data_IF_487567750685
#
_entry.id   IF_487567750685
#
_cell.length_a   1.000
_cell.length_b   1.000
_cell.length_c   1.000
_cell.angle_alpha   90.00
_cell.angle_beta   90.00
_cell.angle_gamma   90.00
#
_symmetry.space_group_name_H-M   'P 1'
#
loop_
_entity.id
_entity.type
_entity.pdbx_description
1 polymer ?
#
# COMPACT_ATOMS: atom_id res chain seq x y z
N UNK A 1 26.51 -28.52 113.98
CA UNK A 1 25.39 -28.02 115.21
C UNK A 1 24.07 -27.06 113.40
N UNK A 2 23.20 -28.17 112.89
CA UNK A 2 22.58 -28.61 113.93
C UNK A 2 21.18 -29.60 112.65
N UNK A 3 20.77 -30.45 112.87
CA UNK A 3 20.15 -31.23 111.84
C UNK A 3 18.67 -31.04 111.51
N UNK A 4 18.26 -31.77 110.54
CA UNK A 4 16.89 -31.77 110.33
C UNK A 4 16.32 -32.13 108.38
N UNK A 5 16.72 -33.25 108.59
CA UNK A 5 15.56 -34.16 107.72
C UNK A 5 13.96 -33.53 107.98
N UNK A 6 13.34 -33.29 107.08
CA UNK A 6 12.28 -34.52 106.45
C UNK A 6 11.26 -33.72 105.76
N UNK A 7 10.31 -34.68 104.70
CA UNK A 7 9.06 -34.48 103.99
C UNK A 7 8.78 -33.25 102.61
N UNK A 8 9.25 -33.67 101.44
CA UNK A 8 8.35 -34.34 100.61
C UNK A 8 6.36 -33.72 100.55
N UNK A 9 6.99 -32.88 99.71
CA UNK A 9 5.46 -32.09 98.78
C UNK A 9 5.26 -32.77 97.51
N UNK A 10 4.97 -34.30 96.97
CA UNK A 10 3.93 -34.19 96.07
C UNK A 10 3.36 -32.87 95.27
N UNK A 11 3.93 -32.09 95.01
CA UNK A 11 2.82 -30.91 93.83
C UNK A 11 3.18 -31.22 92.35
N UNK A 12 1.91 -32.37 92.40
CA UNK A 12 1.95 -32.34 90.62
C UNK A 12 1.05 -31.18 90.14
N UNK A 13 2.35 -30.75 89.43
CA UNK A 13 2.31 -28.88 89.07
C UNK A 13 0.77 -29.31 87.75
N UNK A 14 -0.36 -28.42 88.62
CA UNK A 14 -1.47 -28.18 87.99
C UNK A 14 -1.27 -27.50 86.99
N UNK A 15 -1.81 -27.14 85.78
CA UNK A 15 -2.76 -26.09 85.21
C UNK A 15 -1.73 -25.25 83.98
N UNK A 16 -1.00 -25.59 83.39
CA UNK A 16 -1.43 -25.05 81.83
C UNK A 16 -2.78 -25.53 81.06
N UNK A 17 -3.79 -25.83 81.25
CA UNK A 17 -4.93 -26.15 80.50
C UNK A 17 -4.98 -24.78 79.55
N UNK A 18 -4.57 -24.81 77.97
CA UNK A 18 -4.71 -23.45 77.35
C UNK A 18 -6.36 -23.69 77.15
N UNK A 19 -6.77 -22.78 77.77
CA UNK A 19 -8.04 -22.58 77.45
C UNK A 19 -8.46 -22.91 76.34
N UNK A 20 -9.67 -23.56 75.71
CA UNK A 20 -10.17 -23.54 74.20
C UNK A 20 -10.28 -22.16 73.65
N UNK A 21 -10.66 -21.15 74.72
CA UNK A 21 -11.48 -19.96 74.19
C UNK A 21 -9.75 -18.88 73.49
N UNK A 22 -8.50 -19.02 74.79
CA UNK A 22 -6.87 -18.39 74.35
C UNK A 22 -6.39 -19.26 73.17
N UNK A 23 -6.51 -20.49 72.66
CA UNK A 23 -6.58 -20.84 71.46
C UNK A 23 -7.12 -20.06 70.40
N UNK A 24 -8.54 -20.27 70.46
CA UNK A 24 -9.67 -19.57 69.93
C UNK A 24 -9.00 -18.11 68.99
N UNK A 25 -9.14 -17.48 70.24
CA UNK A 25 -8.47 -15.68 70.07
C UNK A 25 -7.27 -15.40 69.66
N UNK A 26 -6.55 -16.44 69.86
CA UNK A 26 -5.08 -16.60 68.72
C UNK A 26 -5.05 -17.07 67.46
N UNK A 27 -5.68 -18.20 67.08
CA UNK A 27 -6.25 -18.66 66.16
C UNK A 27 -6.88 -17.19 65.47
N UNK A 28 -8.40 -16.74 66.15
CA UNK A 28 -8.47 -15.18 65.26
C UNK A 28 -7.73 -14.05 64.31
N UNK A 29 -7.00 -14.22 65.22
CA UNK A 29 -6.09 -13.10 64.98
C UNK A 29 -4.62 -13.09 63.78
N UNK A 30 -4.43 -14.77 64.15
CA UNK A 30 -3.50 -15.31 63.01
C UNK A 30 -4.05 -15.35 61.82
N UNK A 31 -5.23 -16.25 61.69
CA UNK A 31 -6.91 -16.17 60.34
C UNK A 31 -6.62 -14.46 59.78
N UNK A 32 -6.69 -13.74 60.44
CA UNK A 32 -6.98 -12.05 60.25
C UNK A 32 -5.69 -11.86 59.37
N UNK A 33 -4.11 -11.82 59.90
CA UNK A 33 -3.37 -11.97 59.67
C UNK A 33 -3.36 -11.77 57.89
N UNK A 34 -3.54 -13.58 57.93
CA UNK A 34 -3.22 -14.47 56.62
C UNK A 34 -4.47 -13.68 55.79
N UNK A 35 -5.51 -13.07 55.53
CA UNK A 35 -6.54 -12.82 55.09
C UNK A 35 -5.78 -11.47 54.97
N UNK A 36 -5.65 -10.31 55.79
CA UNK A 36 -4.87 -9.19 55.11
C UNK A 36 -3.79 -9.48 54.36
N UNK A 37 -2.97 -10.75 54.51
CA UNK A 37 -1.52 -10.62 53.34
C UNK A 37 -2.42 -11.17 52.06
N UNK A 38 -3.24 -11.91 51.88
CA UNK A 38 -4.12 -12.07 50.91
C UNK A 38 -4.40 -11.00 50.02
N UNK A 39 -4.81 -10.21 50.95
CA UNK A 39 -6.07 -8.82 50.45
C UNK A 39 -4.67 -8.09 49.52
N UNK A 40 -3.16 -7.68 50.23
CA UNK A 40 -2.23 -7.53 49.86
C UNK A 40 -2.01 -7.61 48.60
N UNK A 41 -1.67 -9.16 48.21
CA UNK A 41 -1.41 -10.13 47.54
C UNK A 41 -2.14 -9.72 46.39
N UNK A 42 -3.45 -9.99 46.38
CA UNK A 42 -4.35 -9.64 45.59
C UNK A 42 -4.55 -8.00 45.18
N UNK A 43 -4.55 -7.40 45.58
CA UNK A 43 -4.26 -6.10 45.47
C UNK A 43 -3.15 -5.35 44.19
N UNK A 44 -1.72 -5.71 44.73
CA UNK A 44 -0.77 -5.37 44.31
C UNK A 44 -0.83 -6.11 42.99
N UNK A 45 -1.12 -7.82 42.95
CA UNK A 45 -1.38 -8.22 41.52
C UNK A 45 -2.48 -7.51 40.68
N UNK A 46 -3.77 -6.86 40.79
CA UNK A 46 -4.50 -6.81 40.37
C UNK A 46 -3.73 -4.90 39.84
N UNK A 47 -3.04 -4.27 40.23
CA UNK A 47 -2.31 -3.17 40.29
C UNK A 47 -1.08 -3.31 38.89
N UNK A 48 -0.57 -4.63 39.26
CA UNK A 48 0.59 -4.81 38.41
C UNK A 48 -0.38 -5.25 37.01
N UNK A 49 -1.35 -6.18 37.16
CA UNK A 49 -2.07 -6.43 35.78
C UNK A 49 -2.72 -5.50 34.81
N UNK A 50 -3.62 -4.56 35.64
CA UNK A 50 -3.76 -3.66 35.23
C UNK A 50 -3.07 -2.17 34.34
N UNK A 51 -1.45 -2.08 34.78
CA UNK A 51 -0.86 -1.61 34.49
C UNK A 51 -0.21 -2.21 32.83
N UNK A 52 -0.04 -3.22 33.46
CA UNK A 52 0.36 -4.29 31.94
C UNK A 52 -0.39 -3.84 30.97
N UNK A 53 -2.09 -4.06 31.31
CA UNK A 53 -2.37 -3.68 30.49
C UNK A 53 -3.11 -2.80 29.47
N UNK A 54 -2.17 -1.10 30.36
CA UNK A 54 -2.63 -0.43 29.46
C UNK A 54 -1.35 -0.23 28.17
N UNK A 55 -0.15 -0.62 28.40
CA UNK A 55 0.93 -0.89 27.06
C UNK A 55 0.36 -1.60 26.45
N UNK A 56 -0.19 -3.38 27.12
CA UNK A 56 -0.48 -4.37 25.81
C UNK A 56 -1.82 -3.43 24.45
N UNK A 57 -2.75 -2.63 25.08
CA UNK A 57 -3.76 -2.02 24.53
C UNK A 57 -3.25 -0.70 23.79
N UNK A 58 -1.55 -0.19 24.13
CA UNK A 58 -1.24 0.77 23.50
C UNK A 58 -0.43 0.17 22.31
N UNK A 59 0.60 -0.75 22.65
CA UNK A 59 0.88 -1.84 21.30
C UNK A 59 0.06 -2.12 20.55
N UNK A 60 -0.81 -2.96 21.01
CA UNK A 60 -2.01 -3.23 20.28
C UNK A 60 -2.03 -2.03 18.96
N UNK A 61 -3.25 -1.17 19.60
CA UNK A 61 -3.64 0.03 18.86
C UNK A 61 -2.28 0.56 17.64
N UNK A 62 -1.33 0.69 18.19
CA UNK A 62 0.21 1.06 17.47
C UNK A 62 0.30 0.34 16.17
N UNK A 63 0.32 -1.10 16.63
CA UNK A 63 -0.18 -2.41 16.07
C UNK A 63 -0.93 -2.45 14.95
N UNK A 64 -2.14 -2.18 15.17
CA UNK A 64 -3.01 -2.36 14.20
C UNK A 64 -3.28 -0.58 13.08
N UNK A 65 -2.71 0.00 13.78
CA UNK A 65 -2.08 1.50 13.06
C UNK A 65 -1.06 1.49 12.09
N UNK A 66 -0.23 0.95 12.59
CA UNK A 66 1.00 0.81 11.72
C UNK A 66 0.72 -0.39 10.54
N UNK A 67 -0.49 -1.47 11.06
CA UNK A 67 -0.72 -2.19 9.61
C UNK A 67 -1.66 -1.49 8.68
N UNK A 68 -2.50 -1.11 9.21
CA UNK A 68 -3.43 0.10 8.31
C UNK A 68 -2.58 0.73 7.70
N UNK A 69 -1.81 1.29 8.05
CA UNK A 69 -0.55 2.42 7.32
C UNK A 69 -0.02 1.21 5.84
N UNK A 70 0.55 0.73 6.44
CA UNK A 70 1.36 -0.45 5.79
C UNK A 70 0.29 -1.34 4.25
N UNK A 71 -0.68 -1.43 5.00
CA UNK A 71 -1.97 -1.71 4.04
C UNK A 71 -1.86 -0.81 3.36
N UNK A 72 -2.25 0.30 3.53
CA UNK A 72 -2.74 1.76 2.54
C UNK A 72 -1.33 2.00 1.50
N UNK A 73 -0.46 1.80 2.14
CA UNK A 73 0.50 2.42 1.36
C UNK A 73 1.03 1.08 0.31
N UNK A 74 0.82 -0.16 0.40
CA UNK A 74 0.64 -1.26 -0.17
C UNK A 74 -0.21 -1.25 -1.20
N UNK A 75 -1.74 -0.94 -1.28
CA UNK A 75 -2.45 -0.44 -2.24
C UNK A 75 -2.12 0.60 -2.55
N UNK A 76 -1.53 1.55 -2.26
CA UNK A 76 -1.03 3.14 -3.06
C UNK A 76 0.22 2.69 -4.27
N UNK A 77 1.03 2.20 -3.69
CA UNK A 77 2.35 1.43 -4.72
C UNK A 77 1.44 1.03 -5.33
N UNK A 78 0.80 -0.04 -5.24
CA UNK A 78 0.17 -1.26 -6.61
C UNK A 78 -0.61 -0.28 -7.14
N UNK A 79 -0.91 0.23 -7.27
CA UNK A 79 -1.61 1.62 -7.75
C UNK A 79 -0.90 2.16 -8.92
N UNK A 80 0.00 2.95 -8.07
CA UNK A 80 1.13 4.05 -8.57
C UNK A 80 2.14 2.78 -9.71
N UNK A 81 2.24 1.63 -9.41
CA UNK A 81 3.08 0.49 -9.92
C UNK A 81 2.37 0.21 -11.34
N UNK A 82 0.97 0.40 -11.27
CA UNK A 82 -0.23 -0.60 -12.40
C UNK A 82 -0.02 0.97 -13.54
N UNK A 83 -0.26 2.15 -12.98
CA UNK A 83 -0.13 3.24 -13.71
C UNK A 83 1.04 3.59 -14.32
N UNK A 84 2.12 3.61 -14.01
CA UNK A 84 2.97 3.32 -14.36
C UNK A 84 3.62 2.75 -15.59
N UNK A 85 2.98 1.42 -15.61
CA UNK A 85 3.11 0.16 -16.08
C UNK A 85 2.17 0.61 -17.70
N UNK A 86 0.48 1.29 -17.47
CA UNK A 86 0.33 1.65 -18.62
C UNK A 86 0.48 3.28 -19.05
N UNK A 87 1.24 3.52 -18.56
CA UNK A 87 1.91 4.77 -18.99
C UNK A 87 3.12 4.25 -19.92
N UNK A 88 3.75 3.25 -19.48
CA UNK A 88 5.25 2.81 -20.00
C UNK A 88 4.46 2.18 -21.49
N UNK A 89 3.29 1.58 -21.79
CA UNK A 89 3.08 0.36 -22.58
C UNK A 89 2.66 1.86 -24.02
N UNK A 90 1.94 2.64 -23.16
CA UNK A 90 1.48 3.46 -24.09
C UNK A 90 2.57 4.84 -25.12
N UNK A 91 3.32 4.94 -24.02
CA UNK A 91 4.69 5.46 -24.54
C UNK A 91 5.36 4.61 -25.37
N UNK A 92 5.62 3.25 -25.26
CA UNK A 92 6.10 2.82 -25.87
C UNK A 92 5.84 2.63 -27.29
N UNK A 93 4.71 2.62 -27.25
CA UNK A 93 3.75 2.24 -28.38
C UNK A 93 3.97 3.59 -29.45
N UNK A 94 3.67 5.22 -28.99
CA UNK A 94 3.54 6.24 -29.33
C UNK A 94 5.15 6.13 -30.05
N UNK A 95 6.20 5.88 -29.47
CA UNK A 95 7.54 6.07 -29.61
C UNK A 95 7.89 5.18 -30.96
N UNK A 96 7.49 3.88 -31.09
CA UNK A 96 7.23 2.77 -32.05
C UNK A 96 6.59 3.59 -33.54
N UNK A 97 5.36 4.10 -33.05
CA UNK A 97 4.90 4.66 -34.29
C UNK A 97 5.22 6.01 -34.85
N UNK A 98 6.30 6.68 -34.14
CA UNK A 98 6.91 7.46 -34.49
C UNK A 98 8.21 7.51 -35.57
N UNK A 99 8.55 6.31 -35.17
CA UNK A 99 9.71 5.72 -35.21
C UNK A 99 9.75 5.13 -36.71
N UNK A 100 8.60 4.59 -37.60
CA UNK A 100 8.17 4.17 -38.43
C UNK A 100 7.46 5.51 -39.33
N UNK A 101 7.16 6.65 -38.85
CA UNK A 101 6.72 7.75 -39.20
C UNK A 101 8.05 8.47 -40.26
N UNK A 102 8.79 8.57 -39.17
CA UNK A 102 10.16 9.14 -39.75
C UNK A 102 10.90 8.62 -40.45
N UNK A 103 10.97 7.14 -40.45
CA UNK A 103 11.64 6.20 -41.40
C UNK A 103 10.89 6.17 -42.76
N UNK A 104 9.74 6.38 -42.94
CA UNK A 104 8.56 6.38 -43.98
C UNK A 104 9.03 8.19 -44.94
N UNK A 105 9.38 8.95 -43.33
CA UNK A 105 9.56 10.51 -44.33
C UNK A 105 10.80 10.24 -44.64
N UNK A 106 11.96 9.78 -43.98
CA UNK A 106 13.21 9.62 -45.06
C UNK A 106 13.54 9.06 -46.40
N UNK A 107 12.93 8.20 -46.23
CA UNK A 107 12.50 7.17 -47.13
C UNK A 107 11.84 7.90 -48.39
N UNK A 108 10.58 8.83 -48.30
CA UNK A 108 10.19 9.83 -49.27
C UNK A 108 11.43 10.93 -49.47
N UNK A 109 11.99 11.38 -48.41
CA UNK A 109 13.09 11.94 -49.06
C UNK A 109 14.11 12.45 -49.51
N UNK A 110 14.58 10.66 -49.57
CA UNK A 110 15.75 10.29 -49.59
C UNK A 110 15.70 10.04 -51.47
N UNK A 111 13.94 9.96 -52.06
CA UNK A 111 13.26 9.49 -52.89
C UNK A 111 13.65 7.47 -53.42
N UNK A 112 13.60 6.98 -52.21
CA UNK A 112 13.35 5.33 -52.40
C UNK A 112 11.97 5.16 -52.05
N UNK A 113 11.03 5.68 -51.20
CA UNK A 113 9.56 5.98 -51.87
C UNK A 113 9.16 6.98 -52.73
N UNK A 114 8.06 6.83 -53.07
CA UNK A 114 6.79 7.96 -53.18
C UNK A 114 5.57 8.19 -52.88
N UNK A 115 5.18 9.40 -51.84
CA UNK A 115 4.40 9.60 -51.39
C UNK A 115 2.95 9.73 -52.58
N UNK A 116 2.22 8.50 -52.18
CA UNK A 116 1.09 9.20 -53.31
C UNK A 116 -0.17 9.63 -52.10
N UNK A 117 -1.23 10.42 -52.92
CA UNK A 117 -2.17 10.77 -52.14
C UNK A 117 -3.67 10.22 -53.11
N UNK A 118 -4.42 9.83 -52.75
CA UNK A 118 -5.37 9.46 -53.79
C UNK A 118 -6.14 10.98 -53.67
N UNK A 119 -6.59 11.92 -55.13
CA UNK A 119 -6.96 12.61 -55.33
C UNK A 119 -8.04 12.67 -56.48
N UNK A 120 -9.18 13.71 -56.47
CA UNK A 120 -9.96 13.71 -57.47
C UNK A 120 -9.80 14.64 -58.45
N UNK A 121 -9.62 14.59 -59.34
CA UNK A 121 -8.87 16.22 -60.11
C UNK A 121 -9.89 17.01 -61.44
N UNK A 122 -10.72 17.84 -61.29
CA UNK A 122 -11.36 18.27 -61.86
C UNK A 122 -11.04 17.93 -63.52
N UNK A 123 -11.93 17.27 -64.12
CA UNK A 123 -11.62 17.97 -65.80
C UNK A 123 -11.66 19.59 -66.09
N UNK A 124 -10.33 19.64 -67.05
CA UNK A 124 -10.32 21.19 -67.33
C UNK A 124 -11.78 21.05 -68.37
N UNK A 125 -12.75 22.27 -68.32
CA UNK A 125 -13.78 22.93 -69.33
C UNK A 125 -13.58 23.16 -70.43
N UNK A 126 -12.09 23.31 -71.11
CA UNK A 126 -11.27 24.08 -72.19
C UNK A 126 -10.64 22.90 -72.73
N UNK A 127 -11.18 23.14 -74.34
CA UNK A 127 -10.84 21.85 -75.15
C UNK A 127 -9.26 22.41 -75.21
N UNK A 128 -8.48 21.72 -74.79
CA UNK A 128 -6.70 22.01 -75.32
C UNK A 128 -6.20 21.23 -76.34
N UNK A 129 -5.67 22.03 -77.33
CA UNK A 129 -4.87 21.28 -78.47
C UNK A 129 -4.09 19.82 -77.98
N UNK A 130 -4.70 19.06 -78.66
CA UNK A 130 -4.07 17.63 -78.65
C UNK A 130 -2.15 17.70 -78.97
N UNK A 131 -1.54 18.32 -78.26
CA UNK A 131 -0.16 18.52 -78.68
C UNK A 131 0.67 17.77 -76.96
N UNK A 132 1.01 16.74 -77.61
CA UNK A 132 1.83 15.57 -76.36
C UNK A 132 2.62 16.30 -76.03
N UNK A 133 2.15 17.81 -74.66
CA UNK A 133 3.18 18.24 -73.88
C UNK A 133 3.95 17.20 -72.61
N UNK A 134 5.03 16.31 -73.27
CA UNK A 134 5.96 15.95 -71.83
C UNK A 134 5.95 16.88 -70.64
N UNK A 135 4.63 17.10 -69.98
CA UNK A 135 4.91 17.46 -68.61
C UNK A 135 5.00 16.13 -67.82
N UNK A 136 5.62 16.62 -66.76
CA UNK A 136 6.12 16.45 -65.17
C UNK A 136 5.11 15.50 -64.43
N UNK A 137 5.22 14.61 -64.17
CA UNK A 137 4.36 13.70 -63.62
C UNK A 137 4.20 14.39 -62.66
N UNK A 138 2.30 14.34 -62.25
CA UNK A 138 1.55 15.05 -61.23
C UNK A 138 2.52 14.68 -59.77
N UNK A 139 2.95 15.35 -58.81
CA UNK A 139 3.62 15.07 -57.46
C UNK A 139 2.39 16.05 -56.79
N UNK A 140 2.74 15.84 -55.46
CA UNK A 140 1.99 16.29 -54.23
C UNK A 140 3.60 18.17 -54.29
N UNK A 141 2.99 18.84 -53.98
CA UNK A 141 3.69 20.11 -53.50
C UNK A 141 4.44 19.67 -52.18
N UNK A 142 5.46 20.25 -52.40
CA UNK A 142 6.75 19.75 -50.92
C UNK A 142 6.00 20.54 -49.50
N UNK A 143 5.19 21.68 -49.57
CA UNK A 143 4.26 21.97 -48.58
C UNK A 143 3.25 20.89 -47.74
N UNK A 144 2.64 20.38 -49.19
CA UNK A 144 1.42 18.98 -48.98
C UNK A 144 2.50 17.81 -48.27
N UNK A 145 3.21 17.43 -48.72
CA UNK A 145 4.08 16.60 -48.09
C UNK A 145 4.15 16.80 -46.50
N UNK A 146 5.15 17.94 -46.18
CA UNK A 146 5.01 17.69 -44.97
C UNK A 146 3.84 18.42 -44.11
N UNK A 147 2.90 19.00 -44.50
CA UNK A 147 1.50 19.01 -44.01
C UNK A 147 0.86 17.70 -43.33
N UNK A 148 1.33 17.00 -44.85
CA UNK A 148 0.88 14.99 -44.32
C UNK A 148 1.34 14.59 -43.41
N UNK A 149 2.34 14.45 -43.27
CA UNK A 149 3.38 14.01 -42.30
C UNK A 149 3.41 14.79 -40.94
N UNK A 150 3.33 16.08 -40.76
CA UNK A 150 2.57 16.06 -39.18
C UNK A 150 1.67 15.97 -39.09
N UNK A 151 0.45 15.39 -39.96
CA UNK A 151 -0.76 15.12 -39.66
C UNK A 151 -1.03 13.71 -38.99
N UNK A 152 0.00 12.79 -39.83
CA UNK A 152 0.11 11.92 -39.30
C UNK A 152 0.94 11.25 -37.85
N UNK A 153 1.91 11.95 -37.60
CA UNK A 153 2.08 12.46 -36.33
C UNK A 153 1.50 12.91 -35.40
N UNK A 154 0.39 14.02 -35.38
CA UNK A 154 -0.79 14.17 -34.80
C UNK A 154 -1.16 13.11 -34.51
N UNK A 155 -1.82 12.70 -35.42
CA UNK A 155 -2.86 11.37 -35.59
C UNK A 155 -2.22 10.13 -34.38
N UNK A 156 -0.99 9.71 -34.53
CA UNK A 156 -0.20 8.88 -33.94
C UNK A 156 -0.62 9.23 -32.16
N UNK A 157 -0.21 10.41 -31.47
CA UNK A 157 -0.33 11.11 -30.64
C UNK A 157 -2.26 10.98 -30.41
N UNK A 158 -2.77 11.25 -30.70
CA UNK A 158 -4.30 11.75 -30.33
C UNK A 158 -4.59 10.16 -30.15
N UNK A 159 -4.52 9.25 -30.83
CA UNK A 159 -4.74 7.61 -31.14
C UNK A 159 -4.51 7.09 -29.76
N UNK A 160 -3.03 7.04 -29.41
CA UNK A 160 -2.48 6.74 -28.09
C UNK A 160 -2.86 7.05 -26.80
N UNK A 161 -3.58 8.47 -26.57
CA UNK A 161 -3.67 9.38 -25.73
C UNK A 161 -5.44 8.42 -25.51
N UNK A 162 -6.39 7.97 -26.58
CA UNK A 162 -7.51 7.65 -26.56
C UNK A 162 -7.23 6.57 -25.99
N UNK A 163 -6.36 5.69 -26.92
CA UNK A 163 -6.37 4.26 -25.97
C UNK A 163 -6.03 4.12 -24.65
N UNK A 164 -5.15 5.09 -23.98
CA UNK A 164 -4.59 5.44 -22.39
C UNK A 164 -5.86 5.58 -21.64
N UNK A 165 -6.47 6.45 -22.02
CA UNK A 165 -7.42 7.01 -21.60
C UNK A 165 -8.79 5.65 -21.28
N UNK A 166 -8.98 5.15 -22.75
CA UNK A 166 -9.55 3.99 -22.89
C UNK A 166 -9.08 2.70 -21.88
N UNK A 167 -8.20 2.68 -21.66
CA UNK A 167 -7.38 0.99 -20.89
C UNK A 167 -7.48 1.74 -19.60
N UNK A 168 -7.39 2.99 -19.33
CA UNK A 168 -7.31 3.86 -17.73
C UNK A 168 -8.47 3.48 -17.19
N UNK A 169 -9.73 4.07 -17.99
CA UNK A 169 -11.11 3.76 -17.35
C UNK A 169 -11.32 1.79 -17.32
N UNK A 170 -10.83 1.35 -17.83
CA UNK A 170 -11.03 -0.38 -17.98
C UNK A 170 -10.09 -0.99 -16.84
N UNK A 171 -9.98 -0.02 -16.24
CA UNK A 171 -8.56 -0.87 -15.47
C UNK A 171 -8.78 -0.23 -13.96
N UNK A 172 -8.88 1.24 -13.70
CA UNK A 172 -8.67 1.69 -12.54
C UNK A 172 -10.15 2.23 -12.23
N UNK A 173 -11.61 2.26 -13.36
CA UNK A 173 -12.83 2.62 -12.79
C UNK A 173 -13.64 1.47 -12.79
N UNK A 174 -13.53 0.34 -12.55
CA UNK A 174 -14.15 -0.88 -11.71
C UNK A 174 -14.73 -0.81 -10.76
#
# INVERSE_FOLDING_TARGET
MEYGWWENITGAGCSQGIGKNDVFIMKFNAHYYTLIALIIVSLTAYYYRSALQKERHVTKQQQEDIQQLTDTISYQNSHITMLAELDNKHTKELANAKSEIDGLRDDVAAGRRRLRIAATCPKSEAGSPSGVVNASTARPTNSSIRDYWTLRERIAVVNQQVLGLQDYIKTQCQ
#
